data_IF_545497096799
#
_entry.id   IF_545497096799
#
_cell.length_a   1.000
_cell.length_b   1.000
_cell.length_c   1.000
_cell.angle_alpha   90.00
_cell.angle_beta   90.00
_cell.angle_gamma   90.00
#
_symmetry.space_group_name_H-M   'P 1'
#
loop_
_entity.id
_entity.type
_entity.pdbx_description
1 polymer ?
#
# COMPACT_ATOMS: atom_id res chain seq x y z
N UNK A 1 -15.66 -4.32 -12.78
CA UNK A 1 -16.08 -4.64 -11.13
C UNK A 1 -14.47 -4.61 -10.21
N UNK A 2 -14.51 -3.79 -9.84
CA UNK A 2 -13.09 -3.87 -8.51
C UNK A 2 -13.15 -5.22 -8.00
N UNK A 3 -12.50 -5.79 -7.71
CA UNK A 3 -12.17 -7.43 -7.44
C UNK A 3 -11.50 -7.48 -5.82
N UNK A 4 -10.39 -6.35 -6.35
CA UNK A 4 -10.15 -6.31 -5.05
C UNK A 4 -9.24 -4.41 -4.94
N UNK A 5 -9.85 -3.49 -3.65
CA UNK A 5 -9.95 -2.59 -3.44
C UNK A 5 -8.54 -2.44 -2.95
N UNK A 6 -8.53 -1.04 -3.37
CA UNK A 6 -7.15 -0.22 -2.91
C UNK A 6 -7.50 -0.31 -1.28
N UNK A 7 -6.55 -0.76 -1.16
CA UNK A 7 -6.20 -0.39 1.11
C UNK A 7 -5.16 -0.05 1.20
N UNK A 8 -5.48 1.03 2.53
CA UNK A 8 -3.75 1.75 2.91
C UNK A 8 -2.60 0.84 2.65
N UNK A 9 -1.46 0.62 2.48
CA UNK A 9 -0.40 0.41 2.49
C UNK A 9 -0.19 -0.26 3.97
N UNK A 10 0.30 -1.62 4.02
CA UNK A 10 0.84 -1.93 6.00
C UNK A 10 1.65 -1.17 6.32
N UNK A 11 2.87 -0.97 5.24
CA UNK A 11 3.92 -0.38 5.72
C UNK A 11 3.77 1.06 6.22
N UNK A 12 2.68 1.94 4.96
CA UNK A 12 2.20 3.23 6.04
C UNK A 12 1.99 3.31 7.40
N UNK A 13 0.45 2.09 7.51
CA UNK A 13 0.42 2.71 8.63
C UNK A 13 1.27 2.22 9.95
N UNK A 14 2.08 1.08 9.40
CA UNK A 14 3.48 0.71 10.67
C UNK A 14 4.22 2.01 10.58
N UNK A 15 4.86 2.65 9.53
CA UNK A 15 5.44 4.14 9.66
C UNK A 15 4.88 5.12 10.94
N UNK A 16 3.23 5.37 10.31
CA UNK A 16 2.78 6.31 11.21
C UNK A 16 2.71 5.68 12.54
N UNK A 17 2.33 4.56 13.39
CA UNK A 17 2.87 4.12 14.66
C UNK A 17 3.72 4.22 14.65
N UNK A 18 5.12 4.17 13.84
CA UNK A 18 6.37 4.48 14.69
C UNK A 18 6.84 5.85 14.47
N UNK A 19 6.29 6.38 14.06
CA UNK A 19 6.58 8.11 14.20
C UNK A 19 5.74 8.51 15.47
N UNK A 20 4.60 8.12 15.57
CA UNK A 20 3.47 8.60 16.64
C UNK A 20 4.40 8.18 18.13
N UNK A 21 5.26 7.03 18.18
CA UNK A 21 5.71 6.38 18.97
C UNK A 21 7.38 6.08 19.26
N UNK A 22 8.33 7.01 18.21
CA UNK A 22 9.17 7.11 18.54
C UNK A 22 10.02 8.37 19.31
N UNK A 23 10.60 8.27 19.81
CA UNK A 23 10.98 10.03 20.46
C UNK A 23 11.59 11.03 19.67
N UNK A 24 11.29 11.71 19.45
CA UNK A 24 11.19 13.04 18.49
C UNK A 24 12.70 13.32 18.40
N UNK A 25 13.78 13.27 18.99
CA UNK A 25 15.30 13.25 19.08
C UNK A 25 15.87 11.71 18.48
N UNK A 26 15.47 11.38 18.39
CA UNK A 26 16.03 9.82 17.73
C UNK A 26 16.49 9.68 16.41
N UNK A 27 17.51 8.86 15.92
CA UNK A 27 18.52 9.75 15.04
C UNK A 27 17.93 8.89 13.82
N UNK A 28 17.01 7.81 13.70
CA UNK A 28 16.62 7.72 12.53
C UNK A 28 15.27 7.99 12.53
N UNK A 29 14.40 9.09 13.04
CA UNK A 29 12.90 9.78 12.97
C UNK A 29 12.96 10.33 11.44
N UNK A 30 13.99 11.37 11.10
CA UNK A 30 13.59 11.95 9.84
C UNK A 30 14.16 10.65 8.72
N UNK A 31 14.82 9.73 8.35
CA UNK A 31 14.68 9.03 7.59
C UNK A 31 13.50 8.20 7.39
N UNK A 32 12.88 7.76 8.85
CA UNK A 32 11.27 7.60 8.94
C UNK A 32 9.75 8.19 8.33
N UNK A 33 10.40 9.92 8.47
CA UNK A 33 9.70 10.84 8.05
C UNK A 33 9.51 10.99 5.96
N UNK A 34 10.84 10.85 5.92
CA UNK A 34 11.23 10.41 4.47
C UNK A 34 10.45 9.33 3.90
N UNK A 35 10.64 8.12 4.08
CA UNK A 35 10.03 6.80 4.12
C UNK A 35 8.36 6.85 3.94
N UNK A 36 8.22 7.58 5.10
CA UNK A 36 6.37 7.78 5.49
C UNK A 36 6.02 8.63 4.35
N UNK A 37 6.68 9.53 3.99
CA UNK A 37 6.46 10.96 2.93
C UNK A 37 6.32 10.27 1.35
N UNK A 38 7.19 9.24 1.09
CA UNK A 38 7.52 8.32 0.05
C UNK A 38 6.71 7.42 -0.63
N UNK A 39 6.08 6.65 0.59
CA UNK A 39 5.05 5.82 0.47
C UNK A 39 3.61 6.38 0.42
N UNK A 40 3.24 7.22 1.14
CA UNK A 40 2.16 7.92 1.38
C UNK A 40 2.05 9.05 -0.42
N UNK A 41 2.75 9.35 -0.64
CA UNK A 41 2.90 10.55 -1.87
C UNK A 41 2.54 9.09 -2.76
N UNK A 42 2.85 8.17 -2.73
CA UNK A 42 3.21 6.71 -3.97
C UNK A 42 1.29 6.44 -4.34
N UNK A 43 1.35 6.50 -2.70
CA UNK A 43 -0.37 5.87 -2.49
C UNK A 43 -1.58 6.91 -2.41
N UNK A 44 -1.23 8.17 -2.53
CA UNK A 44 -2.06 9.01 -3.23
C UNK A 44 -2.42 9.23 -4.36
N UNK A 45 -0.82 8.99 -4.93
CA UNK A 45 -0.96 9.16 -6.48
C UNK A 45 -1.62 8.37 -7.41
N UNK A 46 -1.09 6.48 -6.75
CA UNK A 46 -2.61 5.47 -6.89
C UNK A 46 -3.90 5.58 -6.93
N UNK A 47 -4.28 6.27 -5.50
CA UNK A 47 -5.90 6.31 -5.37
C UNK A 47 -6.37 7.13 -6.24
N UNK A 48 -5.48 8.82 -7.00
CA UNK A 48 -6.42 9.16 -8.14
C UNK A 48 -6.68 8.80 -9.12
N UNK A 49 -5.69 7.48 -9.09
CA UNK A 49 -6.10 6.87 -10.39
C UNK A 49 -7.78 6.26 -10.14
N UNK A 50 -7.97 5.84 -9.24
CA UNK A 50 -9.44 5.00 -8.55
C UNK A 50 -10.61 5.93 -9.60
N UNK A 51 -10.38 7.17 -9.46
CA UNK A 51 -11.42 7.77 -10.10
C UNK A 51 -11.69 8.09 -11.25
N UNK A 52 -10.67 7.59 -12.34
CA UNK A 52 -11.13 7.58 -13.62
C UNK A 52 -10.82 6.00 -13.86
N UNK A 53 -10.60 5.64 -13.20
CA UNK A 53 -11.25 3.92 -13.37
C UNK A 53 -12.69 3.73 -13.32
N UNK A 54 -13.00 4.88 -12.29
CA UNK A 54 -14.83 4.56 -11.70
C UNK A 54 -15.69 4.90 -12.86
N UNK A 55 -15.08 6.18 -13.64
CA UNK A 55 -15.90 6.33 -14.52
C UNK A 55 -15.50 5.38 -16.11
N UNK A 56 -15.36 4.17 -15.85
CA UNK A 56 -14.94 3.28 -16.72
C UNK A 56 -16.09 2.51 -16.67
N UNK A 57 -17.32 1.85 -17.43
CA UNK A 57 -17.91 1.02 -17.30
C UNK A 57 -17.55 -0.03 -17.00
N UNK A 58 -18.09 0.01 -15.43
CA UNK A 58 -17.49 -1.41 -14.50
C UNK A 58 -17.62 -3.01 -15.04
N UNK A 59 -19.09 -2.89 -16.24
CA UNK A 59 -19.03 -4.11 -16.36
C UNK A 59 -18.46 -5.49 -17.47
N UNK A 60 -17.36 -4.66 -17.88
CA UNK A 60 -16.21 -5.08 -18.43
C UNK A 60 -14.61 -5.50 -18.21
N UNK A 61 -14.65 -5.05 -17.01
CA UNK A 61 -13.23 -4.84 -16.45
C UNK A 61 -13.23 -5.41 -14.70
N UNK A 62 -12.55 -6.86 -15.13
CA UNK A 62 -12.33 -6.94 -13.25
C UNK A 62 -10.26 -6.38 -13.08
N UNK A 63 -11.20 -5.26 -11.99
CA UNK A 63 -9.98 -4.33 -11.62
C UNK A 63 -9.21 -4.83 -10.69
N UNK A 64 -7.52 -5.03 -10.08
CA UNK A 64 -6.98 -5.95 -8.74
C UNK A 64 -5.98 -4.74 -8.70
N UNK A 65 -6.09 -4.10 -7.92
CA UNK A 65 -4.84 -3.41 -6.79
C UNK A 65 -4.22 -3.72 -6.02
N UNK A 66 -2.64 -3.16 -6.29
CA UNK A 66 -1.55 -3.43 -5.74
C UNK A 66 -1.36 -5.22 -5.42
N UNK A 67 -1.43 -5.66 -6.36
CA UNK A 67 -0.72 -7.09 -6.47
C UNK A 67 0.19 -7.50 -6.47
N UNK A 68 1.18 -8.46 -5.62
CA UNK A 68 2.14 -8.82 -5.27
C UNK A 68 2.35 -10.20 -5.59
N UNK A 69 2.92 -10.81 -6.05
CA UNK A 69 2.81 -12.29 -6.43
C UNK A 69 4.61 -12.78 -6.37
N UNK A 70 4.69 -13.93 -6.05
CA UNK A 70 6.32 -14.64 -6.20
C UNK A 70 6.45 -14.75 -7.44
N UNK A 71 7.65 -14.74 -8.19
CA UNK A 71 8.23 -15.41 -9.20
C UNK A 71 8.51 -16.57 -8.76
N UNK A 72 9.37 -17.10 -9.88
CA UNK A 72 9.84 -18.53 -9.80
C UNK A 72 11.69 -18.96 -9.10
N UNK A 73 11.85 -17.60 -9.05
CA UNK A 73 13.37 -17.45 -8.13
C UNK A 73 12.81 -17.07 -6.73
N UNK A 74 11.80 -17.45 -6.30
CA UNK A 74 11.05 -16.62 -5.10
C UNK A 74 10.65 -15.41 -4.41
N UNK A 75 11.23 -14.54 -5.31
CA UNK A 75 11.48 -13.13 -5.16
C UNK A 75 9.93 -12.73 -5.90
N UNK A 76 9.34 -11.60 -4.91
CA UNK A 76 8.65 -10.74 -5.23
C UNK A 76 8.20 -9.52 -6.11
N UNK A 77 7.60 -9.65 -7.14
CA UNK A 77 7.34 -8.27 -7.79
C UNK A 77 5.80 -7.66 -7.66
N UNK A 78 5.40 -6.49 -7.38
CA UNK A 78 4.37 -6.12 -7.46
C UNK A 78 3.95 -5.09 -8.67
N UNK A 79 2.22 -5.01 -8.82
CA UNK A 79 2.17 -4.25 -10.05
C UNK A 79 0.86 -3.01 -9.02
N UNK A 80 0.89 -2.38 -9.55
CA UNK A 80 0.39 -1.39 -8.82
C UNK A 80 -1.30 -1.46 -8.92
N UNK A 81 -1.90 -1.65 -10.35
CA UNK A 81 -3.03 -1.88 -10.65
C UNK A 81 -2.93 -2.73 -12.25
N UNK A 82 -4.01 -4.05 -11.96
CA UNK A 82 -4.27 -4.97 -13.04
C UNK A 82 -6.07 -5.31 -13.56
N UNK A 83 -5.71 -4.66 -14.63
CA UNK A 83 -7.00 -4.65 -14.92
C UNK A 83 -7.10 -5.57 -16.32
N UNK A 84 -8.30 -6.22 -16.12
CA UNK A 84 -8.23 -8.06 -16.57
C UNK A 84 -9.69 -7.66 -17.62
N UNK A 85 -9.36 -8.21 -18.86
CA UNK A 85 -10.85 -8.00 -19.57
C UNK A 85 -11.27 -9.01 -20.51
N UNK A 86 -12.42 -9.26 -21.16
CA UNK A 86 -12.19 -10.46 -22.18
C UNK A 86 -11.47 -10.35 -23.53
N UNK A 87 -10.81 -9.58 -23.50
CA UNK A 87 -9.65 -9.21 -24.81
C UNK A 87 -8.23 -9.53 -24.62
N UNK A 88 -7.60 -8.62 -23.28
CA UNK A 88 -6.10 -8.27 -22.91
C UNK A 88 -5.91 -8.14 -21.68
N UNK A 89 -5.15 -8.60 -20.75
CA UNK A 89 -4.69 -8.04 -19.42
C UNK A 89 -3.89 -6.67 -19.73
N UNK A 90 -4.13 -5.73 -18.92
CA UNK A 90 -3.92 -4.30 -18.77
C UNK A 90 -2.75 -4.21 -17.22
N UNK A 91 -1.67 -4.26 -17.32
CA UNK A 91 -0.68 -3.59 -16.32
C UNK A 91 -1.37 -1.95 -16.50
N UNK A 92 -1.18 -1.27 -15.08
CA UNK A 92 -0.99 0.33 -15.18
C UNK A 92 0.01 0.58 -14.12
N UNK A 93 1.50 1.22 -14.35
CA UNK A 93 2.58 1.58 -13.25
C UNK A 93 1.95 3.07 -13.17
N UNK A 94 2.06 3.39 -11.94
CA UNK A 94 1.66 4.91 -11.13
C UNK A 94 3.09 5.17 -10.74
N UNK A 95 3.20 7.03 -11.38
CA UNK A 95 3.93 7.65 -10.55
C UNK A 95 3.70 8.80 -10.45
N UNK A 96 4.04 9.16 -9.39
CA UNK A 96 3.49 10.53 -8.30
C UNK A 96 4.94 11.24 -7.86
N UNK A 97 5.15 12.01 -9.08
CA UNK A 97 6.15 12.97 -9.05
C UNK A 97 5.97 14.46 -9.51
N UNK A 98 6.62 15.24 -8.99
CA UNK A 98 6.20 16.71 -9.75
C UNK A 98 7.43 17.34 -9.98
N UNK A 99 7.81 17.90 -11.04
CA UNK A 99 8.60 18.29 -11.62
C UNK A 99 8.73 17.98 -12.84
N UNK A 100 9.90 18.12 -14.00
CA UNK A 100 10.17 17.58 -15.65
C UNK A 100 10.77 16.17 -15.00
N UNK A 101 9.86 15.67 -15.65
CA UNK A 101 10.18 13.68 -15.79
C UNK A 101 10.72 13.36 -16.72
N UNK A 102 12.25 13.27 -17.58
CA UNK A 102 12.99 12.97 -18.90
C UNK A 102 12.72 11.51 -19.01
N UNK A 103 12.27 10.95 -20.01
CA UNK A 103 12.85 9.73 -20.16
C UNK A 103 13.55 9.42 -21.22
N UNK A 104 14.78 9.21 -21.12
CA UNK A 104 15.98 9.03 -21.83
C UNK A 104 16.36 7.67 -22.59
N UNK A 105 16.57 7.77 -23.91
CA UNK A 105 16.67 6.68 -24.42
C UNK A 105 17.98 5.92 -24.96
N UNK A 106 19.74 7.05 -24.82
CA UNK A 106 20.36 5.83 -24.78
C UNK A 106 21.12 5.24 -23.46
N UNK A 107 20.53 5.90 -22.28
CA UNK A 107 20.87 4.91 -21.53
C UNK A 107 19.79 4.06 -20.32
N UNK A 108 18.77 4.66 -21.48
CA UNK A 108 17.38 4.17 -20.65
C UNK A 108 16.87 4.76 -19.53
N UNK A 109 17.44 6.16 -19.24
CA UNK A 109 17.17 6.55 -18.09
C UNK A 109 16.23 7.46 -17.19
N UNK A 110 15.51 7.52 -16.23
CA UNK A 110 14.66 8.16 -16.09
C UNK A 110 14.80 9.29 -14.97
N UNK A 111 14.94 10.34 -15.31
CA UNK A 111 15.06 11.59 -14.77
C UNK A 111 14.39 12.84 -14.03
N UNK A 112 14.02 12.71 -13.16
CA UNK A 112 13.74 14.30 -12.42
C UNK A 112 14.32 15.50 -12.09
N UNK A 113 13.87 16.42 -12.84
CA UNK A 113 14.44 17.86 -12.61
C UNK A 113 13.63 18.33 -11.90
N UNK A 114 13.68 18.84 -11.10
CA UNK A 114 13.51 19.89 -9.96
C UNK A 114 14.27 21.28 -9.10
N UNK A 115 13.79 22.20 -10.13
CA UNK A 115 14.95 23.36 -10.18
C UNK A 115 16.00 23.01 -10.69
N UNK A 116 17.15 23.31 -10.01
CA UNK A 116 18.65 22.96 -10.41
C UNK A 116 18.84 21.25 -9.99
N UNK A 117 17.66 20.76 -9.10
CA UNK A 117 18.67 19.13 -8.71
C UNK A 117 17.73 18.44 -9.99
N UNK A 118 18.67 17.39 -10.25
CA UNK A 118 18.77 16.47 -10.74
C UNK A 118 18.78 14.89 -10.25
N UNK A 119 17.98 14.19 -10.30
CA UNK A 119 17.48 13.14 -9.48
C UNK A 119 17.21 11.85 -10.68
N UNK A 120 17.99 10.80 -10.24
CA UNK A 120 17.70 9.61 -11.47
C UNK A 120 16.66 8.37 -10.28
N UNK A 121 15.91 7.38 -11.69
CA UNK A 121 15.11 6.71 -10.93
C UNK A 121 14.78 5.70 -11.56
N UNK A 122 14.68 4.48 -10.79
CA UNK A 122 14.55 2.93 -11.72
C UNK A 122 13.68 3.52 -12.74
N UNK A 123 13.60 3.06 -14.41
CA UNK A 123 13.00 3.42 -15.41
C UNK A 123 11.82 2.21 -15.32
N UNK A 124 10.31 3.66 -15.38
CA UNK A 124 9.07 2.54 -14.81
C UNK A 124 8.69 1.68 -16.64
N UNK A 125 9.82 2.30 -17.90
CA UNK A 125 9.30 1.53 -18.95
C UNK A 125 10.31 -0.21 -18.86
N UNK A 126 11.19 0.13 -18.68
CA UNK A 126 11.96 -1.22 -17.80
C UNK A 126 11.26 -2.12 -16.69
N UNK A 127 10.71 -1.00 -15.90
CA UNK A 127 9.79 -1.64 -14.68
C UNK A 127 8.58 -2.61 -15.02
N UNK A 128 7.50 -2.13 -16.13
CA UNK A 128 6.70 -2.63 -16.98
C UNK A 128 7.04 -3.68 -17.81
N UNK A 129 7.65 -3.95 -18.32
CA UNK A 129 8.28 -4.93 -19.51
C UNK A 129 8.68 -5.91 -18.71
N UNK A 130 9.22 -5.98 -17.20
CA UNK A 130 9.78 -7.11 -16.20
C UNK A 130 8.43 -7.38 -15.45
N UNK A 131 7.46 -6.47 -15.30
CA UNK A 131 5.97 -7.25 -14.90
C UNK A 131 5.32 -8.01 -15.69
N UNK A 132 5.15 -7.58 -16.95
CA UNK A 132 4.58 -8.10 -17.87
C UNK A 132 4.89 -9.83 -18.38
N UNK A 133 6.51 -9.83 -18.10
CA UNK A 133 7.39 -11.17 -18.64
C UNK A 133 7.02 -12.19 -17.23
N UNK A 134 6.80 -11.35 -15.77
CA UNK A 134 6.66 -12.17 -14.58
C UNK A 134 5.02 -12.63 -14.67
N UNK A 135 4.44 -11.68 -14.52
CA UNK A 135 2.76 -11.90 -15.12
C UNK A 135 2.19 -12.81 -15.99
N UNK A 136 3.42 -13.09 -17.11
CA UNK A 136 3.26 -14.12 -18.14
C UNK A 136 3.43 -15.40 -17.58
N UNK A 137 4.13 -15.27 -16.86
CA UNK A 137 5.11 -17.00 -16.29
C UNK A 137 4.30 -17.22 -15.44
N UNK A 138 3.90 -15.94 -14.61
CA UNK A 138 2.71 -16.31 -13.30
C UNK A 138 2.00 -17.29 -13.97
N UNK A 139 0.92 -16.49 -15.42
CA UNK A 139 -0.27 -17.78 -15.73
C UNK A 139 0.23 -18.78 -16.61
N UNK A 140 1.38 -18.88 -17.32
CA UNK A 140 1.91 -20.07 -17.95
C UNK A 140 2.07 -21.29 -16.54
N UNK A 141 2.84 -20.96 -15.27
CA UNK A 141 2.61 -21.66 -14.09
C UNK A 141 2.17 -22.25 -13.42
N UNK A 142 0.59 -21.81 -13.77
CA UNK A 142 -0.55 -22.30 -13.18
C UNK A 142 -1.49 -22.39 -14.52
N UNK A 143 -1.28 -23.27 -15.60
CA UNK A 143 -1.78 -23.27 -16.81
C UNK A 143 -3.10 -22.69 -16.67
N UNK A 144 -3.33 -21.25 -16.69
CA UNK A 144 -4.00 -20.42 -17.41
C UNK A 144 -3.48 -20.17 -18.50
N UNK A 145 -5.03 -19.10 -19.44
CA UNK A 145 -4.43 -18.91 -20.69
C UNK A 145 -3.92 -17.48 -20.86
N UNK A 146 -3.08 -17.56 -21.58
CA UNK A 146 -2.37 -16.07 -21.39
C UNK A 146 -2.69 -15.00 -22.22
N UNK A 147 -3.61 -14.06 -22.56
CA UNK A 147 -3.45 -13.01 -23.06
C UNK A 147 -2.69 -11.96 -24.02
N UNK A 148 -2.98 -11.70 -24.92
CA UNK A 148 -2.07 -10.00 -24.91
C UNK A 148 -2.04 -9.17 -23.98
N UNK A 149 -0.81 -9.16 -23.16
CA UNK A 149 -0.66 -8.29 -21.86
C UNK A 149 -0.11 -7.10 -22.19
N UNK A 150 -0.73 -5.71 -22.29
CA UNK A 150 -0.51 -4.19 -22.34
C UNK A 150 -0.01 -3.67 -20.93
N UNK A 151 1.07 -2.87 -21.21
CA UNK A 151 1.26 -1.49 -20.03
C UNK A 151 0.90 -0.52 -20.11
N UNK A 152 0.48 0.47 -19.72
CA UNK A 152 0.08 2.46 -19.47
C UNK A 152 1.50 2.74 -18.02
N UNK A 153 2.05 3.33 -18.63
CA UNK A 153 3.23 4.53 -17.40
C UNK A 153 2.23 5.66 -17.65
N UNK A 154 1.67 5.67 -16.22
CA UNK A 154 0.94 7.15 -15.92
C UNK A 154 1.21 7.81 -14.95
N UNK A 155 1.49 9.01 -15.29
CA UNK A 155 1.80 10.41 -13.91
C UNK A 155 0.73 10.67 -13.76
N UNK A 156 0.58 10.28 -12.70
CA UNK A 156 -0.34 10.73 -11.58
C UNK A 156 -0.79 12.28 -11.10
N UNK A 157 0.55 13.13 -11.15
CA UNK A 157 0.35 14.16 -10.81
C UNK A 157 0.01 15.19 -12.52
N UNK A 158 -0.73 15.84 -12.45
CA UNK A 158 -1.18 16.73 -13.01
C UNK A 158 0.12 17.95 -13.56
N UNK A 159 0.53 18.29 -12.64
CA UNK A 159 1.89 19.58 -12.55
C UNK A 159 3.01 19.15 -12.77
N UNK A 160 3.26 17.97 -13.62
CA UNK A 160 4.48 17.84 -14.09
C UNK A 160 4.58 17.43 -15.51
N UNK A 161 5.67 17.79 -16.06
CA UNK A 161 5.69 17.56 -17.81
C UNK A 161 6.60 16.87 -17.81
N UNK A 162 6.37 16.06 -18.82
CA UNK A 162 6.83 14.75 -19.19
C UNK A 162 7.77 15.35 -20.53
N UNK A 163 8.58 14.79 -20.72
CA UNK A 163 9.78 15.23 -21.23
C UNK A 163 10.33 13.92 -21.52
N UNK A 164 10.72 13.75 -23.07
CA UNK A 164 11.77 12.80 -23.70
C UNK A 164 12.27 13.01 -24.91
N UNK A 165 13.44 12.27 -24.79
CA UNK A 165 14.26 12.05 -26.05
C UNK A 165 14.22 10.69 -26.89
N UNK A 166 12.94 10.27 -26.57
CA UNK A 166 12.53 8.55 -27.39
C UNK A 166 11.80 9.12 -28.39
N UNK A 167 11.97 8.74 -29.58
CA UNK A 167 11.82 9.03 -30.99
C UNK A 167 9.75 7.24 -31.01
N UNK A 168 10.24 6.53 -30.63
CA UNK A 168 9.14 5.84 -30.73
C UNK A 168 7.89 6.13 -29.76
N UNK A 169 6.85 6.36 -31.36
CA UNK A 169 5.84 6.76 -30.79
C UNK A 169 5.06 6.03 -30.71
N UNK A 170 5.39 4.24 -30.45
CA UNK A 170 4.19 3.20 -29.88
C UNK A 170 4.49 3.59 -28.47
N UNK A 171 5.90 3.51 -27.56
CA UNK A 171 6.42 3.93 -26.19
C UNK A 171 6.21 5.00 -25.90
N UNK A 172 5.70 5.78 -26.33
CA UNK A 172 5.34 7.20 -26.32
C UNK A 172 3.68 6.97 -25.70
N UNK A 173 3.38 6.75 -27.04
CA UNK A 173 1.86 6.22 -26.56
C UNK A 173 1.03 5.88 -25.13
N UNK A 174 1.59 4.73 -24.68
CA UNK A 174 1.71 4.05 -23.28
C UNK A 174 2.42 4.98 -22.08
N UNK A 175 2.77 6.39 -22.42
CA UNK A 175 2.92 7.25 -21.12
C UNK A 175 2.06 8.59 -21.02
N UNK A 176 1.90 8.86 -19.99
CA UNK A 176 0.81 10.09 -20.49
C UNK A 176 0.19 10.12 -18.97
N UNK A 177 -0.96 11.40 -18.76
CA UNK A 177 -0.83 12.05 -17.45
C UNK A 177 -2.55 11.19 -17.07
N UNK A 178 -3.03 10.81 -16.21
CA UNK A 178 -3.69 10.30 -15.42
C UNK A 178 -5.32 10.52 -16.27
N UNK A 179 -5.58 11.77 -16.06
CA UNK A 179 -6.76 12.29 -17.13
C UNK A 179 -7.31 11.78 -18.54
N UNK A 180 -6.03 11.23 -19.29
CA UNK A 180 -5.66 10.57 -20.27
C UNK A 180 -6.66 9.01 -20.40
N UNK A 181 -6.48 8.31 -19.56
CA UNK A 181 -6.49 6.86 -18.90
C UNK A 181 -7.75 6.73 -19.59
N UNK A 182 -9.20 7.55 -19.23
CA UNK A 182 -10.73 6.73 -19.96
C UNK A 182 -9.87 6.33 -21.50
N UNK A 183 -9.50 7.69 -22.12
CA UNK A 183 -9.98 7.64 -23.52
C UNK A 183 -8.60 6.91 -23.99
N UNK A 184 -7.50 6.31 -23.70
CA UNK A 184 -6.67 5.66 -23.88
C UNK A 184 -6.95 4.02 -23.58
N UNK A 185 -7.61 3.82 -22.43
CA UNK A 185 -8.47 2.47 -22.60
C UNK A 185 -9.53 2.15 -23.55
N UNK A 186 -10.15 3.24 -24.14
CA UNK A 186 -11.15 2.90 -25.10
C UNK A 186 -10.53 2.97 -26.37
N UNK A 187 -9.61 3.50 -26.12
CA UNK A 187 -8.93 3.35 -28.02
C UNK A 187 -8.23 2.35 -28.07
N UNK A 188 -8.06 1.64 -26.63
CA UNK A 188 -7.29 0.03 -26.82
C UNK A 188 -8.46 -1.11 -26.92
N UNK A 189 -9.53 -0.66 -25.94
CA UNK A 189 -10.41 -1.59 -26.68
C UNK A 189 -11.20 -1.64 -27.90
N UNK A 190 -11.25 -0.13 -28.59
CA UNK A 190 -11.44 -0.50 -30.35
C UNK A 190 -10.79 -0.75 -31.51
N UNK A 191 -8.91 -1.00 -31.04
CA UNK A 191 -7.91 -1.44 -31.48
C UNK A 191 -8.34 -3.21 -31.29
N UNK A 192 -8.47 -3.21 -30.26
CA UNK A 192 -8.80 -5.02 -29.58
C UNK A 192 -10.33 -5.48 -29.77
N UNK A 193 -10.29 -6.05 -30.90
CA UNK A 193 -11.88 -6.53 -31.22
C UNK A 193 -12.46 -8.04 -30.99
N UNK A 194 -11.77 -8.62 -31.27
CA UNK A 194 -11.45 -10.04 -30.79
C UNK A 194 -11.92 -10.04 -29.09
N UNK A 195 -12.81 -11.22 -29.04
CA UNK A 195 -13.39 -11.26 -27.73
C UNK A 195 -12.51 -12.78 -27.97
N UNK A 196 -11.78 -12.98 -26.75
CA UNK A 196 -10.70 -14.09 -26.76
C UNK A 196 -10.94 -14.68 -25.28
N UNK A 197 -11.50 -14.31 -24.39
CA UNK A 197 -12.10 -14.60 -23.16
C UNK A 197 -13.52 -14.81 -22.68
N UNK A 198 -13.57 -15.81 -22.19
CA UNK A 198 -14.78 -16.05 -22.01
C UNK A 198 -14.81 -14.98 -20.15
N UNK A 199 -16.45 -15.36 -19.67
CA UNK A 199 -16.20 -15.34 -18.10
C UNK A 199 -15.98 -15.65 -17.12
N UNK A 200 -15.68 -17.20 -17.64
CA UNK A 200 -15.17 -18.15 -16.87
C UNK A 200 -13.50 -18.40 -16.35
N UNK A 201 -13.20 -17.66 -17.50
CA UNK A 201 -12.05 -17.84 -17.93
C UNK A 201 -11.05 -16.32 -16.78
N UNK A 202 -11.35 -15.14 -17.24
CA UNK A 202 -11.15 -14.06 -16.52
C UNK A 202 -11.90 -14.40 -15.27
N UNK A 203 -12.15 -15.26 -14.58
CA UNK A 203 -12.82 -15.38 -13.04
C UNK A 203 -11.73 -16.34 -12.73
N UNK A 204 -11.52 -17.44 -13.42
CA UNK A 204 -9.87 -18.35 -12.87
C UNK A 204 -8.48 -17.49 -12.94
N UNK A 205 -8.21 -16.39 -13.88
CA UNK A 205 -7.26 -15.59 -13.49
C UNK A 205 -7.52 -14.81 -12.26
N UNK A 206 -8.65 -13.97 -12.39
CA UNK A 206 -9.06 -13.04 -11.22
C UNK A 206 -8.73 -14.02 -9.92
N UNK A 207 -9.27 -15.14 -9.51
CA UNK A 207 -9.42 -15.86 -8.68
C UNK A 207 -8.14 -16.38 -8.46
N UNK A 208 -7.05 -16.79 -9.33
CA UNK A 208 -5.84 -17.21 -9.07
C UNK A 208 -4.52 -16.31 -8.42
N UNK A 209 -4.80 -15.06 -8.84
CA UNK A 209 -4.00 -13.85 -8.91
C UNK A 209 -4.36 -13.61 -7.39
N UNK A 210 -5.92 -13.62 -7.14
CA UNK A 210 -6.01 -13.13 -5.23
C UNK A 210 -5.38 -14.25 -4.44
N UNK A 211 -5.66 -15.89 -4.89
CA UNK A 211 -4.97 -17.10 -4.01
C UNK A 211 -3.57 -16.50 -3.90
N UNK A 212 -2.69 -16.14 -4.49
CA UNK A 212 -1.15 -16.13 -4.97
C UNK A 212 -0.40 -14.37 -4.19
N UNK A 213 -1.87 -13.62 -4.39
CA UNK A 213 -1.40 -12.14 -3.99
C UNK A 213 -0.84 -12.44 -2.16
N UNK A 214 0.16 -11.96 -1.74
CA UNK A 214 0.62 -12.17 -0.70
C UNK A 214 0.78 -10.45 -0.06
N UNK A 215 0.49 -9.79 1.00
CA UNK A 215 0.98 -8.70 1.46
C UNK A 215 2.29 -8.54 2.36
N UNK A 216 2.77 -7.60 1.73
CA UNK A 216 3.93 -6.96 2.78
C UNK A 216 3.60 -6.74 3.73
N UNK A 217 4.56 -7.60 4.82
CA UNK A 217 4.48 -7.75 6.09
C UNK A 217 6.10 -7.62 6.50
N UNK A 218 6.73 -6.56 6.40
CA UNK A 218 8.11 -6.13 7.09
C UNK A 218 7.87 -5.30 8.72
N UNK A 219 8.86 -6.15 9.50
CA UNK A 219 9.27 -5.81 10.65
C UNK A 219 9.97 -4.17 10.75
N UNK A 220 9.32 -3.17 10.77
CA UNK A 220 9.93 -1.99 10.64
C UNK A 220 10.85 -1.65 12.07
N UNK A 221 10.52 -2.29 13.15
CA UNK A 221 11.99 -1.83 14.03
C UNK A 221 13.21 -2.45 13.52
N UNK A 222 13.29 -3.76 13.14
CA UNK A 222 14.13 -4.40 12.35
C UNK A 222 14.53 -3.08 11.32
N UNK A 223 13.96 -3.15 9.96
CA UNK A 223 14.53 -2.57 8.89
C UNK A 223 15.31 -1.04 9.67
N UNK A 224 15.16 -0.64 10.23
CA UNK A 224 15.44 0.67 11.41
C UNK A 224 16.30 0.70 11.98
N UNK A 225 16.21 -0.83 12.71
CA UNK A 225 17.62 -0.94 13.84
C UNK A 225 16.86 -0.35 15.01
N UNK A 226 15.69 0.23 15.68
CA UNK A 226 15.21 0.56 16.94
C UNK A 226 14.95 -0.74 17.71
N UNK A 227 15.30 -0.67 19.02
CA UNK A 227 14.78 -1.31 19.97
C UNK A 227 13.68 -1.14 20.44
N UNK A 228 13.16 -2.29 20.94
CA UNK A 228 12.02 -2.34 21.43
C UNK A 228 11.15 -1.54 22.52
N UNK A 229 12.38 -0.75 23.34
CA UNK A 229 12.41 -0.04 24.25
C UNK A 229 12.71 1.26 24.06
N UNK A 230 13.37 1.57 23.33
CA UNK A 230 12.73 3.03 22.25
C UNK A 230 11.39 3.44 22.27
N UNK A 231 10.13 2.48 22.38
CA UNK A 231 9.41 2.56 21.79
C UNK A 231 8.47 3.35 23.28
N UNK A 232 7.72 4.23 22.56
CA UNK A 232 7.18 5.01 23.76
C UNK A 232 5.88 4.23 24.02
N UNK A 233 5.41 3.79 25.67
CA UNK A 233 4.64 3.49 25.87
C UNK A 233 3.40 4.29 26.80
N UNK A 234 2.36 3.57 26.59
CA UNK A 234 1.13 4.62 27.31
C UNK A 234 0.64 5.17 26.09
N UNK A 235 -0.79 5.59 26.57
CA UNK A 235 -2.10 6.09 25.64
C UNK A 235 -1.66 7.85 25.26
N UNK A 236 -1.17 8.07 24.10
CA UNK A 236 -0.99 9.53 23.58
C UNK A 236 -2.29 10.32 23.09
N UNK A 237 -2.39 11.88 24.18
CA UNK A 237 -3.38 12.08 23.75
C UNK A 237 -3.82 12.56 22.35
N UNK A 238 -4.69 12.29 21.76
CA UNK A 238 -5.38 12.52 20.36
C UNK A 238 -5.29 14.25 19.74
N UNK A 239 -5.46 14.97 21.00
CA UNK A 239 -5.98 16.42 21.12
C UNK A 239 -4.22 16.81 20.64
N UNK A 240 -3.63 17.25 21.44
CA UNK A 240 -2.32 17.82 22.04
C UNK A 240 -0.93 16.71 21.39
N UNK A 241 -1.16 15.59 20.98
CA UNK A 241 0.53 14.16 20.58
C UNK A 241 1.28 14.72 21.28
N UNK A 242 1.49 14.94 22.16
CA UNK A 242 2.93 15.36 23.09
C UNK A 242 2.38 14.36 24.60
N UNK A 243 1.22 14.56 25.43
CA UNK A 243 1.11 14.27 26.50
C UNK A 243 0.21 12.22 26.37
N UNK A 244 1.00 12.26 27.47
CA UNK A 244 0.14 10.73 27.80
C UNK A 244 -1.27 11.17 28.26
N UNK A 245 -2.34 10.27 28.08
CA UNK A 245 -3.59 10.06 28.90
C UNK A 245 -3.09 9.60 30.50
N UNK A 246 -4.01 9.51 31.56
CA UNK A 246 -4.50 8.66 32.83
C UNK A 246 -5.50 8.48 32.61
N UNK A 247 -6.03 7.21 32.89
CA UNK A 247 -6.87 6.51 33.34
C UNK A 247 -7.48 6.64 34.43
N UNK A 248 -8.83 7.21 34.19
CA UNK A 248 -9.80 7.46 35.35
C UNK A 248 -10.98 7.64 34.95
N UNK A 249 -11.89 6.63 36.04
CA UNK A 249 -13.52 6.41 35.97
C UNK A 249 -13.95 6.17 34.67
N UNK A 250 -13.26 5.41 33.54
CA UNK A 250 -13.76 4.59 32.51
C UNK A 250 -13.53 5.77 31.67
N UNK A 251 -12.52 6.75 31.40
CA UNK A 251 -12.24 7.76 30.52
C UNK A 251 -10.75 7.93 30.68
N UNK A 252 -9.92 8.37 29.87
CA UNK A 252 -8.60 8.60 29.74
C UNK A 252 -8.50 9.78 29.77
N UNK A 253 -8.00 10.84 30.40
CA UNK A 253 -7.72 12.18 30.66
C UNK A 253 -6.26 12.96 30.38
N UNK A 254 -6.18 13.82 29.97
CA UNK A 254 -4.78 14.47 29.32
C UNK A 254 -4.86 15.95 30.06
N UNK A 255 -3.81 16.67 30.55
CA UNK A 255 -3.08 16.76 31.07
C UNK A 255 -3.24 18.72 30.31
N UNK A 256 -4.06 18.15 29.25
CA UNK A 256 -4.43 19.30 28.05
C UNK A 256 -5.59 19.45 28.04
N UNK A 257 -6.74 18.82 29.17
CA UNK A 257 -7.80 19.24 29.35
C UNK A 257 -9.15 18.04 28.44
N UNK A 258 -8.43 17.59 27.65
CA UNK A 258 -8.42 16.46 26.76
C UNK A 258 -9.03 15.55 27.42
N UNK A 259 -10.63 14.86 26.76
CA UNK A 259 -11.19 13.52 27.72
C UNK A 259 -11.74 12.54 26.20
N UNK A 260 -11.23 11.28 26.30
CA UNK A 260 -11.67 10.51 25.26
C UNK A 260 -12.11 9.09 26.25
N UNK A 261 -12.88 8.09 25.79
CA UNK A 261 -13.28 7.22 26.25
C UNK A 261 -12.64 6.09 25.31
N UNK A 262 -12.32 5.81 24.27
CA UNK A 262 -11.48 5.05 23.26
C UNK A 262 -9.83 5.25 22.91
N UNK A 263 -9.11 6.42 23.18
CA UNK A 263 -7.87 6.62 22.61
C UNK A 263 -7.26 5.93 22.88
N UNK A 264 -6.95 4.50 23.65
CA UNK A 264 -6.62 3.20 24.28
C UNK A 264 -6.77 2.37 22.43
N UNK A 265 -7.57 2.90 21.72
CA UNK A 265 -7.73 1.60 20.21
C UNK A 265 -6.68 2.21 19.82
N UNK A 266 -6.53 3.46 19.46
CA UNK A 266 -5.15 3.66 18.57
C UNK A 266 -3.97 3.20 19.13
N UNK A 267 -3.50 3.34 20.29
CA UNK A 267 -2.49 2.47 20.96
C UNK A 267 -2.16 1.47 21.10
N UNK A 268 -3.84 0.79 20.87
CA UNK A 268 -3.42 -1.15 20.93
C UNK A 268 -3.32 -1.39 19.59
N UNK A 269 -3.52 -0.60 18.89
CA UNK A 269 -3.24 -1.03 16.72
C UNK A 269 -1.61 -0.41 16.58
N UNK A 270 -1.14 0.47 17.25
CA UNK A 270 0.08 1.01 17.07
C UNK A 270 0.87 -0.17 17.67
N UNK A 271 0.39 -0.71 19.32
CA UNK A 271 1.25 -2.55 19.65
C UNK A 271 1.01 -3.44 18.15
N UNK A 272 -0.19 -3.60 17.90
CA UNK A 272 -0.06 -4.49 16.38
C UNK A 272 0.74 -4.06 15.65
N UNK A 273 0.72 -3.22 15.25
CA UNK A 273 1.85 -2.72 13.73
C UNK A 273 3.41 -2.84 14.29
N UNK A 274 3.67 -2.68 15.65
CA UNK A 274 5.12 -2.68 15.58
C UNK A 274 5.95 -3.73 16.07
N UNK A 275 4.70 -4.23 17.25
CA UNK A 275 5.33 -5.38 18.23
C UNK A 275 4.63 -6.47 17.86
N UNK A 276 3.51 -6.90 17.00
CA UNK A 276 3.52 -7.85 16.45
C UNK A 276 1.43 -8.03 16.17
N UNK A 277 1.09 -9.11 15.38
CA UNK A 277 0.07 -9.64 15.45
C UNK A 277 -0.84 -9.98 16.31
N UNK A 278 -0.08 -10.05 17.63
CA UNK A 278 -1.70 -10.68 18.78
C UNK A 278 -1.16 -9.67 19.48
N UNK A 279 -1.82 -9.64 20.97
CA UNK A 279 -1.47 -9.11 21.84
C UNK A 279 -2.18 -9.67 23.38
N UNK A 280 -1.61 -10.16 24.27
CA UNK A 280 -1.85 -10.36 25.14
C UNK A 280 -2.39 -9.70 26.40
N UNK A 281 -3.08 -10.14 27.67
CA UNK A 281 -3.10 -8.70 28.80
C UNK A 281 -2.16 -8.42 29.49
N UNK A 282 -0.98 -9.08 29.18
CA UNK A 282 0.33 -8.78 30.35
C UNK A 282 0.80 -7.75 29.37
N UNK A 283 0.59 -7.68 27.82
CA UNK A 283 1.59 -7.05 26.67
C UNK A 283 0.79 -5.71 26.77
N UNK A 284 -0.25 -6.09 26.91
CA UNK A 284 -1.56 -5.08 26.76
C UNK A 284 -1.36 -3.75 28.15
N UNK A 285 -1.08 -4.23 29.13
CA UNK A 285 -0.92 -3.72 30.46
C UNK A 285 0.66 -2.79 30.25
N UNK A 286 1.73 -3.44 29.83
CA UNK A 286 3.02 -2.81 29.65
C UNK A 286 2.81 -2.24 29.04
N UNK A 287 1.86 -2.23 27.31
CA UNK A 287 2.45 -1.41 26.33
C UNK A 287 0.99 0.04 26.86
N UNK A 288 0.12 -0.25 27.37
CA UNK A 288 -0.95 0.77 27.57
C UNK A 288 -0.35 1.40 29.11
N UNK A 289 0.56 1.10 29.87
CA UNK A 289 1.01 1.05 31.35
C UNK A 289 -0.36 1.36 32.53
N UNK A 290 -1.51 0.19 32.41
CA UNK A 290 -2.34 -0.36 33.22
C UNK A 290 -1.46 -1.11 34.57
N UNK A 291 -2.15 -0.71 35.35
CA UNK A 291 -1.94 -1.76 36.79
C UNK A 291 -3.06 -2.72 36.47
N UNK A 292 -4.01 -2.58 36.49
CA UNK A 292 -5.41 -3.08 36.69
C UNK A 292 -5.39 -4.18 35.27
N UNK A 293 -5.33 -5.57 35.67
CA UNK A 293 -5.88 -7.10 35.27
C UNK A 293 -7.10 -6.55 34.56
N UNK A 294 -8.64 -6.17 35.24
CA UNK A 294 -9.69 -6.16 34.98
C UNK A 294 -9.62 -5.08 33.73
N UNK A 295 -9.07 -3.68 33.58
CA UNK A 295 -8.87 -2.84 33.22
C UNK A 295 -8.62 -3.26 31.50
N UNK A 296 -7.31 -3.79 31.24
CA UNK A 296 -6.87 -4.67 30.44
C UNK A 296 -7.89 -5.28 29.21
N UNK A 297 -8.39 -6.50 30.23
CA UNK A 297 -9.46 -7.05 29.69
C UNK A 297 -11.16 -6.26 28.90
N UNK A 298 -11.03 -5.64 30.05
CA UNK A 298 -12.24 -4.74 29.41
C UNK A 298 -12.03 -4.04 28.16
N UNK A 299 -10.73 -3.18 27.98
CA UNK A 299 -10.03 -2.99 26.73
C UNK A 299 -10.13 -3.80 25.56
N UNK A 300 -9.44 -4.49 25.78
CA UNK A 300 -9.14 -5.78 25.08
C UNK A 300 -10.54 -6.62 24.49
N UNK A 301 -11.70 -6.67 25.59
CA UNK A 301 -13.03 -7.03 24.86
C UNK A 301 -13.60 -6.19 23.68
N UNK A 302 -13.44 -4.55 24.27
CA UNK A 302 -14.56 -3.87 23.82
C UNK A 302 -13.66 -3.25 21.91
N UNK A 303 -12.98 -4.22 21.74
CA UNK A 303 -12.40 -4.06 19.91
C UNK A 303 -12.77 -4.96 19.71
N UNK A 304 -13.38 -6.31 20.43
CA UNK A 304 -14.30 -7.21 19.60
C UNK A 304 -13.48 -8.52 18.44
N UNK A 305 -11.73 -8.17 19.17
CA UNK A 305 -10.68 -8.89 18.40
C UNK A 305 -11.01 -10.61 18.81
N UNK A 306 -10.31 -11.56 17.66
CA UNK A 306 -10.51 -12.57 17.86
C UNK A 306 -9.77 -13.01 18.74
N UNK A 307 -10.59 -13.73 19.70
CA UNK A 307 -9.71 -14.44 21.21
C UNK A 307 -8.90 -15.63 20.59
N UNK A 308 -7.90 -16.17 21.08
CA UNK A 308 -7.18 -17.60 20.79
C UNK A 308 -7.06 -18.01 22.50
N UNK A 309 -6.63 -18.95 22.80
CA UNK A 309 -6.18 -19.74 23.79
C UNK A 309 -7.18 -19.57 25.19
N UNK A 310 -6.94 -20.31 26.23
CA UNK A 310 -7.94 -20.03 27.28
C UNK A 310 -6.84 -19.46 28.36
N UNK A 311 -7.75 -18.70 29.67
CA UNK A 311 -6.94 -18.29 30.64
C UNK A 311 -5.61 -17.33 30.42
N UNK A 312 -4.79 -18.25 30.99
CA UNK A 312 -3.27 -17.17 31.24
C UNK A 312 -2.27 -17.46 29.75
N UNK A 313 -3.23 -18.01 28.66
CA UNK A 313 -2.37 -18.04 27.31
C UNK A 313 -3.26 -17.33 26.40
N UNK A 314 -4.69 -16.75 26.98
CA UNK A 314 -5.41 -15.48 26.34
C UNK A 314 -5.20 -14.93 25.20
N UNK A 315 -4.67 -14.68 24.22
CA UNK A 315 -4.30 -13.82 23.31
C UNK A 315 -5.25 -13.19 22.27
N UNK A 316 -5.40 -11.51 22.38
CA UNK A 316 -5.84 -11.20 21.16
C UNK A 316 -5.39 -10.74 19.59
N UNK A 317 -6.00 -11.31 18.46
CA UNK A 317 -5.69 -11.16 17.16
C UNK A 317 -6.08 -10.22 16.87
N UNK A 318 -4.83 -9.15 16.11
CA UNK A 318 -5.00 -7.80 15.21
C UNK A 318 -5.44 -8.37 13.89
N UNK A 319 -7.14 -8.31 13.47
CA UNK A 319 -7.02 -8.26 11.82
C UNK A 319 -6.94 -6.70 11.52
N UNK A 320 -5.96 -6.70 10.71
CA UNK A 320 -5.62 -5.68 9.96
C UNK A 320 -6.29 -5.88 8.41
N UNK A 321 -6.96 -5.02 7.76
CA UNK A 321 -7.99 -5.01 6.67
C UNK A 321 -6.54 -5.48 5.36
N UNK A 322 -6.79 -6.71 4.47
CA UNK A 322 -5.59 -6.82 3.72
C UNK A 322 -6.51 -6.87 2.40
#
# INVERSE_FOLDING_TARGET
MIVKERKTPMMLLKLEALLRRIPKKHSMRSIIESDFMKIKTGYNGEKKIDYYLDVLSMKEYNILHNIRLENEEKQFFQIDTVIITNKYILILEIKNMLGNLRFERDFNQFIRVLGENEESFPNPILQVNRHQKQLRAFLEKYKLEIPSIYSFIIISNSSSVIKTTIRNSQVLDNIFHAEQLPLKIQKLNEIKTNQIFSSNQIRKISKAILKYHTTQNTNVLEKYNIDKTDIIKGVICPNCTTNMMKRTHGSWCCVCTYQSKDAHIQAIYDYGYLMGPSISNIECRDFLQLSSRSSSTNLLKSLNLKQIGCYKSTKYLFEFDD
#
